data_IF_716194641515
#
_entry.id   IF_716194641515
#
_cell.length_a   1.000
_cell.length_b   1.000
_cell.length_c   1.000
_cell.angle_alpha   90.00
_cell.angle_beta   90.00
_cell.angle_gamma   90.00
#
_symmetry.space_group_name_H-M   'P 1'
#
loop_
_entity.id
_entity.type
_entity.pdbx_description
1 polymer ?
#
# COMPACT_ATOMS: atom_id res chain seq x y z
N UNK A 1 5.17 7.12 -2.94
CA UNK A 1 4.22 7.97 -1.89
C UNK A 1 3.26 8.67 -1.66
N UNK A 2 2.11 8.32 -0.96
CA UNK A 2 1.04 9.55 -0.56
C UNK A 2 -0.28 9.41 -2.00
N UNK A 3 0.05 8.56 -2.67
CA UNK A 3 -1.20 8.07 -3.65
C UNK A 3 -2.62 7.89 -3.34
N UNK A 4 -2.84 7.60 -2.15
CA UNK A 4 -4.16 7.34 -1.62
C UNK A 4 -4.17 6.08 -1.12
N UNK A 5 -3.35 5.23 -1.39
CA UNK A 5 -3.50 3.32 -1.22
C UNK A 5 -4.35 3.35 0.00
N UNK A 6 -3.91 4.01 1.05
CA UNK A 6 -4.62 3.59 2.79
C UNK A 6 -6.20 4.20 2.13
N UNK A 7 -6.70 5.58 1.92
CA UNK A 7 -8.24 5.89 1.81
C UNK A 7 -8.62 4.69 0.76
N UNK A 8 -8.49 4.50 -0.34
CA UNK A 8 -8.84 4.11 -1.44
C UNK A 8 -9.31 2.41 -0.87
N UNK A 9 -8.24 1.89 -0.12
CA UNK A 9 -7.99 0.75 0.70
C UNK A 9 -8.97 0.86 1.79
N UNK A 10 -9.50 1.90 2.40
CA UNK A 10 -9.99 2.24 3.54
C UNK A 10 -11.58 2.14 2.86
N UNK A 11 -11.86 2.98 2.04
CA UNK A 11 -13.33 2.58 0.80
C UNK A 11 -14.00 1.13 0.20
N UNK A 12 -12.43 0.91 -0.17
CA UNK A 12 -12.49 -0.90 -0.58
C UNK A 12 -13.09 -1.87 0.06
N UNK A 13 -12.65 -1.70 1.47
CA UNK A 13 -13.18 -2.39 2.66
C UNK A 13 -14.12 -2.34 3.37
N UNK A 14 -15.12 -1.15 2.99
CA UNK A 14 -16.77 -0.89 3.25
C UNK A 14 -17.49 -1.55 2.17
N UNK A 15 -16.66 -1.67 0.75
CA UNK A 15 -17.54 -2.23 -0.07
C UNK A 15 -17.33 -3.90 0.09
N UNK A 16 -16.45 -4.72 0.13
CA UNK A 16 -16.26 -5.86 -0.23
C UNK A 16 -16.00 -6.81 0.98
N UNK A 17 -16.30 -6.21 2.39
CA UNK A 17 -16.09 -7.20 3.29
C UNK A 17 -14.00 -7.43 3.21
N UNK A 18 -13.68 -7.13 2.38
CA UNK A 18 -12.05 -7.31 2.61
C UNK A 18 -11.52 -6.76 3.59
N UNK A 19 -10.38 -7.22 4.26
CA UNK A 19 -9.58 -6.27 5.22
C UNK A 19 -8.24 -5.74 5.28
N UNK A 20 -8.72 -4.06 5.65
CA UNK A 20 -7.13 -3.34 5.03
C UNK A 20 -6.35 -3.53 6.36
N UNK A 21 -4.86 -3.95 5.57
CA UNK A 21 -3.73 -4.08 6.77
C UNK A 21 -3.05 -2.96 5.60
N UNK A 22 -3.00 -1.52 6.02
CA UNK A 22 -2.05 -1.17 5.35
C UNK A 22 -0.83 -0.77 6.08
N UNK A 23 0.20 0.05 5.58
CA UNK A 23 1.77 -0.53 5.69
C UNK A 23 2.09 0.02 6.71
N UNK A 24 1.28 1.18 7.35
CA UNK A 24 2.03 1.81 8.58
C UNK A 24 1.01 1.38 9.72
N UNK A 25 -0.06 0.25 9.82
CA UNK A 25 -0.14 -0.62 11.28
C UNK A 25 0.86 -1.35 11.55
N UNK A 26 1.96 -1.21 11.16
CA UNK A 26 3.18 -2.00 12.03
C UNK A 26 4.45 -1.08 11.89
N UNK A 27 4.55 -0.20 11.53
CA UNK A 27 5.30 1.23 11.29
C UNK A 27 5.25 2.04 12.52
N UNK A 28 3.88 2.29 12.98
CA UNK A 28 3.81 3.48 13.64
C UNK A 28 4.12 2.58 14.96
N UNK A 29 3.96 1.49 15.32
CA UNK A 29 3.84 1.19 16.99
C UNK A 29 5.64 1.04 17.26
N UNK A 30 6.01 0.98 16.28
CA UNK A 30 7.91 0.23 16.18
C UNK A 30 8.24 1.47 16.40
N UNK A 31 7.92 2.59 15.72
CA UNK A 31 8.27 3.93 15.53
C UNK A 31 8.14 4.17 17.28
N UNK A 32 6.77 4.40 17.66
CA UNK A 32 7.32 4.85 18.91
C UNK A 32 7.48 4.35 20.12
N UNK A 33 7.87 2.89 20.06
CA UNK A 33 8.24 2.17 21.06
C UNK A 33 9.91 2.26 20.87
N UNK A 34 10.34 2.28 19.60
CA UNK A 34 12.34 2.56 19.61
C UNK A 34 12.22 3.88 18.99
N UNK A 35 11.34 4.42 19.11
CA UNK A 35 11.97 6.20 18.82
C UNK A 35 12.72 5.90 17.22
N UNK A 36 12.81 5.22 16.27
CA UNK A 36 13.20 4.66 15.16
C UNK A 36 12.82 3.76 14.35
N UNK A 37 12.99 3.78 13.08
CA UNK A 37 12.35 2.57 12.17
C UNK A 37 13.26 1.71 12.73
N UNK A 38 12.73 0.25 12.63
CA UNK A 38 13.18 -1.02 12.92
C UNK A 38 12.17 -2.02 12.21
N UNK A 39 13.19 -1.95 10.71
CA UNK A 39 12.52 -2.32 9.44
C UNK A 39 12.37 -4.30 9.98
N UNK A 40 13.54 -4.28 10.42
CA UNK A 40 13.90 -5.85 11.19
C UNK A 40 12.57 -6.47 11.73
N UNK A 41 11.94 -5.50 13.14
CA UNK A 41 11.05 -5.83 13.83
C UNK A 41 9.59 -5.25 12.90
N UNK A 42 9.24 -4.66 12.05
CA UNK A 42 8.19 -3.92 11.62
C UNK A 42 7.89 -5.34 10.39
N UNK A 43 8.76 -6.12 10.06
CA UNK A 43 8.55 -7.24 9.16
C UNK A 43 8.59 -8.66 9.56
N UNK A 44 8.83 -8.74 10.99
CA UNK A 44 8.32 -9.84 11.75
C UNK A 44 7.03 -9.75 12.47
N UNK A 45 6.65 -8.60 12.46
CA UNK A 45 5.32 -8.21 13.19
C UNK A 45 4.06 -8.20 11.93
N UNK A 46 4.63 -7.94 10.91
CA UNK A 46 4.05 -8.10 9.52
C UNK A 46 3.52 -9.87 9.13
N UNK A 47 4.76 -10.46 9.29
CA UNK A 47 4.81 -12.26 9.05
C UNK A 47 4.29 -12.77 10.05
N UNK A 48 3.95 -12.30 11.28
CA UNK A 48 2.57 -13.07 12.22
C UNK A 48 1.45 -12.64 11.37
N UNK A 49 0.98 -11.73 11.31
CA UNK A 49 -0.34 -11.15 11.30
C UNK A 49 -0.54 -12.04 9.69
N UNK A 50 0.42 -11.90 8.93
CA UNK A 50 0.26 -12.29 7.29
C UNK A 50 0.04 -14.09 7.88
N UNK A 51 0.92 -14.85 8.19
CA UNK A 51 1.18 -16.39 8.98
C UNK A 51 -0.60 -16.33 9.46
N UNK A 52 -0.82 -15.27 10.10
CA UNK A 52 -2.12 -15.86 11.35
C UNK A 52 -3.44 -16.26 10.40
N UNK A 53 -3.22 -14.47 9.54
CA UNK A 53 -4.56 -14.25 8.64
C UNK A 53 -4.62 -15.40 7.23
N UNK A 54 -3.90 -15.76 7.10
CA UNK A 54 -3.83 -16.75 6.15
C UNK A 54 -4.48 -18.15 6.69
N UNK A 55 -4.85 -18.63 7.72
CA UNK A 55 -4.88 -19.64 8.82
C UNK A 55 -6.50 -19.03 9.04
N UNK A 56 -6.98 -18.04 8.94
CA UNK A 56 -7.96 -17.30 9.63
C UNK A 56 -9.39 -17.78 7.81
N UNK A 57 -10.54 -17.91 8.71
CA UNK A 57 -11.87 -18.07 8.15
C UNK A 57 -12.09 -16.35 7.39
N UNK A 58 -10.98 -15.19 7.50
CA UNK A 58 -11.31 -14.21 6.68
C UNK A 58 -11.74 -14.10 5.12
N UNK A 59 -12.11 -13.35 4.77
CA UNK A 59 -12.72 -13.34 3.08
C UNK A 59 -11.22 -12.87 2.39
N UNK A 60 -10.35 -12.18 2.80
CA UNK A 60 -9.21 -11.44 2.02
C UNK A 60 -8.60 -10.61 2.71
N UNK A 61 -7.18 -10.19 2.55
CA UNK A 61 -7.09 -8.71 2.77
C UNK A 61 -6.60 -7.94 1.25
N UNK A 62 -6.89 -6.60 1.77
CA UNK A 62 -6.11 -4.93 1.33
C UNK A 62 -4.72 -5.05 1.45
N UNK A 63 -3.64 -5.19 1.09
CA UNK A 63 -2.83 -5.28 1.95
C UNK A 63 -1.43 -3.89 0.93
N UNK A 64 -1.30 -2.30 1.86
CA UNK A 64 -0.93 -1.49 0.35
C UNK A 64 0.77 -1.73 1.39
N UNK A 65 1.46 -1.29 0.06
CA UNK A 65 2.60 -1.14 -0.11
C UNK A 65 3.16 0.15 -1.20
N UNK A 66 4.51 0.47 -0.54
CA UNK A 66 5.33 1.38 -1.44
C UNK A 66 6.62 0.36 -2.70
N UNK A 67 5.83 0.25 -4.05
CA UNK A 67 6.45 -0.74 -4.81
C UNK A 67 7.72 0.10 -5.20
N UNK A 68 9.13 -0.37 -5.27
CA UNK A 68 10.15 0.61 -6.26
C UNK A 68 10.19 -0.43 -7.30
N UNK A 69 9.92 -0.36 -8.29
CA UNK A 69 10.04 -1.11 -9.71
C UNK A 69 11.46 -1.25 -9.85
N UNK A 70 12.30 -0.53 -9.51
CA UNK A 70 13.80 -0.53 -9.57
C UNK A 70 14.68 -1.21 -8.30
N UNK A 71 13.64 -1.91 -7.29
CA UNK A 71 14.48 -2.50 -6.37
C UNK A 71 13.91 -4.27 -6.54
N UNK A 72 15.04 -4.97 -6.87
CA UNK A 72 14.67 -6.28 -6.83
C UNK A 72 14.31 -6.82 -4.81
N UNK A 73 14.35 -6.02 -4.21
CA UNK A 73 14.06 -6.54 -2.72
C UNK A 73 12.77 -6.39 -2.90
N UNK A 74 12.36 -5.25 -3.13
CA UNK A 74 10.66 -4.89 -3.16
C UNK A 74 9.65 -6.19 -4.17
N UNK A 75 10.50 -6.37 -5.21
CA UNK A 75 10.03 -7.81 -6.08
C UNK A 75 9.97 -9.08 -5.26
N UNK A 76 11.04 -9.26 -4.63
CA UNK A 76 11.16 -10.67 -3.75
C UNK A 76 10.03 -10.49 -2.90
N UNK A 77 9.65 -8.90 -2.00
CA UNK A 77 9.23 -9.14 -0.87
C UNK A 77 7.65 -9.37 -1.07
N UNK A 78 7.31 -9.22 -2.44
CA UNK A 78 5.79 -9.07 -2.75
C UNK A 78 5.84 -10.77 -2.97
N UNK A 79 6.69 -11.47 -3.89
CA UNK A 79 6.61 -13.05 -3.96
C UNK A 79 6.70 -13.50 -2.46
N UNK A 80 7.46 -13.06 -1.49
CA UNK A 80 7.20 -14.10 0.10
C UNK A 80 6.03 -13.47 0.92
N UNK A 81 5.70 -12.13 0.32
CA UNK A 81 4.14 -12.11 0.77
C UNK A 81 3.16 -13.13 0.20
N UNK A 82 2.92 -13.15 -1.27
CA UNK A 82 1.87 -14.24 -1.87
C UNK A 82 2.56 -15.31 -1.37
N UNK A 83 3.60 -15.74 -1.22
CA UNK A 83 4.36 -17.37 -0.40
C UNK A 83 3.55 -17.80 0.76
N UNK A 84 3.31 -16.64 1.78
CA UNK A 84 2.58 -16.90 2.89
C UNK A 84 1.47 -17.35 2.80
N UNK A 85 0.94 -16.39 2.33
CA UNK A 85 -0.51 -16.46 1.58
C UNK A 85 -0.40 -17.93 0.93
N UNK A 86 -0.09 -18.61 0.08
CA UNK A 86 -0.07 -20.17 -0.60
C UNK A 86 -0.75 -19.89 -1.85
N UNK A 87 -1.33 -19.08 -2.12
CA UNK A 87 -2.17 -18.15 -3.23
C UNK A 87 -1.72 -18.46 -4.45
N UNK A 88 -2.39 -19.15 -5.40
CA UNK A 88 -2.18 -18.93 -6.96
C UNK A 88 -2.24 -17.63 -7.45
N UNK A 89 -1.84 -17.09 -8.55
CA UNK A 89 -1.65 -15.94 -9.29
C UNK A 89 -3.26 -15.23 -9.50
N UNK A 90 -4.21 -16.28 -10.04
CA UNK A 90 -5.52 -15.78 -10.06
C UNK A 90 -6.40 -15.42 -8.89
N UNK A 91 -5.56 -15.60 -7.86
CA UNK A 91 -6.28 -15.38 -6.37
C UNK A 91 -5.47 -14.13 -5.66
N UNK A 92 -4.49 -13.26 -6.72
CA UNK A 92 -3.95 -12.50 -6.03
C UNK A 92 -4.24 -11.44 -6.85
N UNK A 93 -4.63 -10.03 -6.47
CA UNK A 93 -4.87 -9.07 -7.26
C UNK A 93 -3.80 -7.20 -6.99
N UNK A 94 -3.61 -7.10 -8.29
CA UNK A 94 -2.55 -5.70 -7.80
C UNK A 94 -3.56 -4.60 -8.30
N UNK A 95 -3.25 -3.80 -7.70
CA UNK A 95 -3.92 -2.25 -7.97
C UNK A 95 -2.96 -1.10 -7.74
N UNK A 96 -2.33 -0.66 -8.65
CA UNK A 96 -1.32 0.65 -8.81
C UNK A 96 -2.41 1.47 -8.84
N UNK A 97 -2.24 2.61 -7.65
CA UNK A 97 -2.22 3.55 -8.17
C UNK A 97 -1.06 5.03 -8.54
N UNK A 98 -1.40 5.70 -9.19
CA UNK A 98 -0.50 7.08 -9.52
C UNK A 98 -1.24 7.93 -9.74
N UNK A 99 -0.26 9.29 -8.83
CA UNK A 99 -0.50 10.44 -9.38
C UNK A 99 0.56 11.33 -9.37
N UNK A 100 0.37 12.49 -9.78
CA UNK A 100 1.04 13.42 -10.52
C UNK A 100 1.94 13.91 -8.67
N UNK A 101 3.52 14.59 -8.46
CA UNK A 101 3.83 14.25 -6.89
C UNK A 101 3.24 15.77 -6.45
N UNK A 102 3.01 16.65 -7.39
CA UNK A 102 2.65 17.99 -6.90
C UNK A 102 0.85 17.85 -6.15
N UNK A 103 -0.28 16.74 -6.58
CA UNK A 103 -1.18 16.26 -5.71
C UNK A 103 -0.60 15.31 -4.61
N UNK A 104 0.45 14.53 -4.70
CA UNK A 104 0.93 13.62 -3.48
C UNK A 104 1.20 14.72 -2.65
N UNK A 105 2.01 15.50 -2.58
CA UNK A 105 2.18 16.54 -1.78
C UNK A 105 1.07 17.39 -0.80
N UNK A 106 0.04 17.69 -1.67
CA UNK A 106 -1.08 18.15 -1.12
C UNK A 106 -1.75 16.76 -0.35
N UNK A 107 -2.16 15.80 -0.90
CA UNK A 107 -2.69 14.27 0.35
C UNK A 107 -1.57 13.88 1.07
N UNK A 108 -0.30 14.90 1.31
CA UNK A 108 0.35 14.12 2.02
C UNK A 108 0.23 15.29 3.56
N UNK A 109 -0.73 15.95 3.79
CA UNK A 109 -0.80 16.69 4.81
C UNK A 109 -2.64 16.62 4.73
N UNK A 110 -2.85 15.32 4.52
CA UNK A 110 -4.33 15.43 4.99
C UNK A 110 -4.80 14.87 6.10
N UNK A 111 -5.74 15.27 6.57
CA UNK A 111 -6.55 14.77 8.20
C UNK A 111 -6.50 13.06 7.96
N UNK A 112 -6.91 12.60 7.19
CA UNK A 112 -7.49 11.37 7.34
C UNK A 112 -5.73 10.67 7.39
N UNK A 113 -4.50 10.88 6.87
CA UNK A 113 -3.16 10.61 6.56
C UNK A 113 -2.95 10.55 8.28
N UNK A 114 -2.78 12.06 8.17
CA UNK A 114 -2.01 12.38 9.75
C UNK A 114 -2.79 11.83 11.02
N UNK A 115 -3.97 11.18 10.80
CA UNK A 115 -4.72 10.49 12.29
C UNK A 115 -4.28 9.48 12.05
N UNK A 116 -4.00 8.49 10.98
CA UNK A 116 -3.82 7.16 10.65
C UNK A 116 -2.04 6.84 10.73
N UNK A 117 -1.20 7.86 10.41
CA UNK A 117 0.29 7.94 10.69
C UNK A 117 0.55 9.12 11.12
N UNK A 118 1.20 8.59 12.52
CA UNK A 118 1.85 10.00 13.65
C UNK A 118 3.21 10.40 12.85
N UNK A 119 3.93 9.41 12.42
CA UNK A 119 4.97 9.83 11.99
C UNK A 119 5.12 10.63 10.82
N UNK A 120 3.93 11.18 9.99
CA UNK A 120 3.88 11.91 8.94
C UNK A 120 3.07 13.38 9.29
N UNK A 121 2.91 13.53 10.49
CA UNK A 121 2.81 14.48 11.39
C UNK A 121 3.37 16.44 10.72
N UNK A 122 5.07 15.58 11.15
CA UNK A 122 5.64 16.89 10.48
C UNK A 122 5.87 16.68 9.00
N UNK A 123 4.80 17.95 8.34
CA UNK A 123 4.98 18.05 6.95
C UNK A 123 5.63 18.32 6.23
N UNK A 124 6.84 18.91 6.72
CA UNK A 124 7.91 19.61 6.32
C UNK A 124 8.85 18.48 6.15
N UNK A 125 9.41 17.52 7.10
CA UNK A 125 9.79 16.21 6.86
C UNK A 125 9.15 14.73 5.66
N UNK A 126 8.04 14.70 5.94
CA UNK A 126 7.50 14.16 5.27
C UNK A 126 7.51 14.74 3.90
N UNK A 127 7.19 15.44 3.16
CA UNK A 127 8.01 16.20 2.18
C UNK A 127 8.60 15.30 1.71
N UNK A 128 10.14 16.49 2.08
CA UNK A 128 11.31 15.95 1.84
C UNK A 128 11.91 14.86 1.53
N UNK A 129 11.09 13.82 2.53
CA UNK A 129 11.10 12.56 2.42
C UNK A 129 10.31 11.57 1.23
N UNK A 130 9.05 12.30 0.89
CA UNK A 130 8.43 11.92 -0.50
C UNK A 130 9.56 12.28 -1.79
N UNK A 131 9.60 14.03 -1.73
CA UNK A 131 10.65 14.10 -2.89
C UNK A 131 11.95 13.27 -3.02
N UNK A 132 12.61 12.68 -1.68
CA UNK A 132 13.72 12.03 -1.87
C UNK A 132 13.60 10.95 -2.63
N UNK A 133 12.29 9.94 -1.59
CA UNK A 133 11.92 8.34 -2.29
C UNK A 133 11.76 8.46 -3.96
N UNK A 134 11.11 10.27 -4.37
CA UNK A 134 10.70 10.04 -6.07
C UNK A 134 12.24 10.18 -6.58
N UNK A 135 13.36 10.82 -6.27
CA UNK A 135 14.43 10.84 -7.00
C UNK A 135 14.97 9.91 -6.61
N UNK A 136 15.28 8.72 -5.39
CA UNK A 136 16.02 7.66 -5.46
C UNK A 136 15.19 6.24 -6.10
N UNK A 137 14.09 6.55 -6.31
CA UNK A 137 13.30 5.20 -6.89
C UNK A 137 12.18 5.59 -7.59
N UNK A 138 11.72 4.35 -8.88
CA UNK A 138 11.07 4.49 -9.48
C UNK A 138 9.84 3.97 -8.86
N UNK A 139 8.81 4.49 -8.48
CA UNK A 139 7.74 3.62 -7.94
C UNK A 139 6.46 3.94 -8.72
N UNK A 140 6.65 3.83 -9.81
CA UNK A 140 5.77 3.63 -11.23
C UNK A 140 5.98 2.73 -12.11
N UNK A 141 5.60 1.81 -12.55
CA UNK A 141 5.60 0.61 -13.56
C UNK A 141 5.69 0.98 -14.97
N UNK A 142 6.47 0.41 -15.48
CA UNK A 142 7.23 0.75 -16.98
C UNK A 142 5.25 -0.20 -17.67
N UNK A 143 5.26 1.04 -18.52
CA UNK A 143 4.60 -0.40 -19.69
C UNK A 143 4.98 -1.85 -19.95
N UNK A 144 4.10 -2.54 -19.77
CA UNK A 144 4.16 -3.93 -19.50
C UNK A 144 5.27 -4.49 -18.07
N UNK A 145 5.42 -4.13 -17.66
CA UNK A 145 6.43 -4.44 -16.69
C UNK A 145 5.55 -5.19 -15.60
N UNK A 146 4.56 -4.87 -15.43
CA UNK A 146 3.60 -5.86 -14.13
C UNK A 146 2.85 -6.99 -15.55
N UNK A 147 2.98 -8.48 -15.20
CA UNK A 147 2.71 -9.36 -16.31
C UNK A 147 1.56 -9.93 -15.50
N UNK A 148 1.45 -9.92 -14.31
CA UNK A 148 0.49 -10.55 -13.11
C UNK A 148 -0.93 -10.52 -13.91
N UNK A 149 -1.63 -11.42 -13.82
CA UNK A 149 -2.59 -11.55 -14.64
C UNK A 149 -3.80 -10.31 -14.29
N UNK A 150 -3.77 -10.37 -12.79
CA UNK A 150 -4.70 -9.46 -12.26
C UNK A 150 -4.31 -8.10 -11.64
N UNK A 151 -4.11 -6.94 -13.03
CA UNK A 151 -3.60 -6.34 -12.56
C UNK A 151 -4.30 -4.93 -12.83
N UNK A 152 -4.65 -3.82 -12.34
CA UNK A 152 -4.55 -2.91 -12.87
C UNK A 152 -4.45 -1.55 -12.26
N UNK A 153 -3.81 -0.70 -13.01
CA UNK A 153 -3.28 0.43 -12.90
C UNK A 153 -4.64 1.85 -13.27
N UNK A 154 -4.80 2.43 -12.18
CA UNK A 154 -5.40 4.12 -12.30
C UNK A 154 -4.93 5.09 -12.17
N UNK A 155 -4.86 6.05 -12.36
CA UNK A 155 -4.04 7.47 -12.66
C UNK A 155 -5.56 8.31 -11.87
N UNK A 156 -5.03 8.54 -10.80
CA UNK A 156 -6.01 8.80 -9.61
C UNK A 156 -6.20 10.47 -9.10
N UNK A 157 -5.68 10.97 -9.61
CA UNK A 157 -5.41 12.31 -9.55
C UNK A 157 -6.67 13.44 -9.05
N UNK A 158 -7.45 12.94 -9.99
CA UNK A 158 -8.60 13.32 -10.00
C UNK A 158 -10.18 13.06 -9.91
N UNK A 159 -9.33 11.33 -9.50
CA UNK A 159 -10.94 10.64 -8.92
C UNK A 159 -10.99 10.60 -7.24
N UNK A 160 -11.99 10.55 -7.00
CA UNK A 160 -12.12 10.12 -5.38
C UNK A 160 -12.23 9.08 -5.01
N UNK A 161 -11.84 9.01 -3.84
CA UNK A 161 -11.06 7.20 -3.01
C UNK A 161 -12.37 6.65 -3.34
N UNK A 162 -13.77 6.65 -3.17
CA UNK A 162 -14.75 5.89 -3.13
C UNK A 162 -14.94 5.49 -4.73
N UNK A 163 -14.84 6.20 -5.99
CA UNK A 163 -14.47 6.03 -7.56
C UNK A 163 -13.41 5.51 -7.47
N UNK A 164 -12.30 5.35 -7.20
CA UNK A 164 -11.10 4.37 -7.40
C UNK A 164 -11.71 3.24 -6.65
N UNK A 165 -11.91 2.80 -5.08
CA UNK A 165 -12.33 1.57 -5.06
C UNK A 165 -13.73 1.04 -5.63
N UNK A 166 -14.25 1.77 -6.12
CA UNK A 166 -15.64 1.45 -6.99
C UNK A 166 -14.42 0.63 -8.43
N UNK A 167 -13.68 1.37 -9.09
CA UNK A 167 -13.50 0.77 -10.05
C UNK A 167 -12.54 -0.71 -10.04
N UNK A 168 -11.30 -0.60 -8.72
CA UNK A 168 -10.98 -1.75 -8.63
C UNK A 168 -12.17 -2.83 -8.02
N UNK A 169 -13.13 -2.74 -7.31
CA UNK A 169 -13.97 -3.82 -7.20
C UNK A 169 -14.52 -4.22 -8.64
N UNK A 170 -15.24 -3.67 -9.14
CA UNK A 170 -16.01 -4.19 -10.58
C UNK A 170 -14.64 -4.33 -11.10
N UNK A 171 -13.60 -3.79 -11.75
CA UNK A 171 -12.99 -4.31 -12.37
C UNK A 171 -12.12 -6.04 -12.20
N UNK A 172 -11.99 -6.42 -10.55
CA UNK A 172 -11.52 -7.60 -10.21
C UNK A 172 -12.92 -8.74 -9.72
N UNK A 173 -14.41 -7.96 -10.04
CA UNK A 173 -15.32 -8.47 -9.86
C UNK A 173 -15.45 -9.01 -7.93
N UNK A 174 -15.23 -8.06 -6.62
CA UNK A 174 -14.91 -8.55 -5.54
C UNK A 174 -16.00 -8.16 -5.12
#
# INVERSE_FOLDING_TARGET
CAVGKMTVGQELAKRTGLRLFHNHMMIEPVLEIFGQWRPDVTQRLRQVIFEEFAKSDSYGMIFTYMWAFDMQSDWDYIDWVKGIFGLPDEDVYYAELIAPQSVRLQRNATENRLKHKASKRSIADSNARLIRDDENHRCESLPGEITHPNYLRIENADIPPEEAARMIQEYFKL
#
